data_IF_120188090210
#
_entry.id   IF_120188090210
#
_cell.length_a   1.000
_cell.length_b   1.000
_cell.length_c   1.000
_cell.angle_alpha   90.00
_cell.angle_beta   90.00
_cell.angle_gamma   90.00
#
_symmetry.space_group_name_H-M   'P 1'
#
loop_
_entity.id
_entity.type
_entity.pdbx_description
1 polymer ?
#
# COMPACT_ATOMS: atom_id res chain seq x y z
N UNK A 1 -29.86 -30.34 -15.34
CA UNK A 1 -28.55 -30.97 -14.13
C UNK A 1 -27.31 -30.87 -15.12
N UNK A 2 -26.84 -29.48 -15.27
CA UNK A 2 -25.54 -28.66 -15.91
C UNK A 2 -24.18 -29.12 -14.83
N UNK A 3 -23.50 -29.45 -14.88
CA UNK A 3 -22.63 -29.91 -14.14
C UNK A 3 -21.73 -28.89 -14.86
N UNK A 4 -20.88 -27.93 -14.58
CA UNK A 4 -19.60 -27.54 -15.33
C UNK A 4 -18.92 -26.55 -14.34
N UNK A 5 -17.85 -26.95 -14.43
CA UNK A 5 -16.62 -26.66 -13.98
C UNK A 5 -15.67 -26.33 -12.56
N UNK A 6 -14.87 -27.12 -11.97
CA UNK A 6 -14.60 -26.50 -10.78
C UNK A 6 -14.01 -25.48 -11.13
N UNK A 7 -14.02 -24.19 -9.88
CA UNK A 7 -13.12 -22.94 -9.49
C UNK A 7 -11.96 -23.36 -9.62
N UNK A 8 -11.02 -23.08 -10.35
CA UNK A 8 -9.75 -22.94 -10.65
C UNK A 8 -9.16 -22.17 -10.74
N UNK A 9 -8.28 -21.26 -9.03
CA UNK A 9 -7.98 -19.78 -9.44
C UNK A 9 -6.85 -19.17 -10.41
N UNK A 10 -6.67 -20.06 -11.25
CA UNK A 10 -5.61 -19.98 -11.92
C UNK A 10 -6.68 -19.60 -13.28
N UNK A 11 -7.30 -19.46 -13.31
CA UNK A 11 -8.16 -19.01 -14.49
C UNK A 11 -8.65 -17.40 -14.44
N UNK A 12 -8.47 -17.00 -13.57
CA UNK A 12 -9.59 -15.90 -13.51
C UNK A 12 -7.97 -14.58 -13.86
N UNK A 13 -8.90 -13.64 -14.66
CA UNK A 13 -8.42 -12.43 -15.29
C UNK A 13 -7.50 -11.81 -14.52
N UNK A 14 -6.18 -11.64 -14.91
CA UNK A 14 -4.93 -10.61 -14.28
C UNK A 14 -5.26 -9.66 -13.47
N UNK A 15 -6.01 -9.18 -13.98
CA UNK A 15 -6.61 -8.25 -12.91
C UNK A 15 -7.13 -8.20 -11.96
N UNK A 16 -8.00 -9.14 -11.40
CA UNK A 16 -8.13 -9.79 -10.62
C UNK A 16 -7.48 -10.51 -9.30
N UNK A 17 -6.21 -10.58 -10.38
CA UNK A 17 -5.41 -11.23 -9.14
C UNK A 17 -4.30 -10.12 -8.60
N UNK A 18 -4.45 -9.02 -9.20
CA UNK A 18 -3.62 -8.03 -9.09
C UNK A 18 -4.78 -7.30 -7.73
N UNK A 19 -6.13 -7.20 -7.65
CA UNK A 19 -6.95 -6.74 -6.89
C UNK A 19 -6.84 -7.45 -5.44
N UNK A 20 -6.40 -8.79 -5.87
CA UNK A 20 -6.28 -9.91 -4.28
C UNK A 20 -5.07 -9.35 -3.45
N UNK A 21 -3.70 -8.90 -4.07
CA UNK A 21 -2.40 -8.43 -3.46
C UNK A 21 -3.15 -7.19 -2.56
N UNK A 22 -4.21 -6.01 -2.48
CA UNK A 22 -4.41 -5.29 -1.67
C UNK A 22 -5.98 -5.60 -1.26
N UNK A 23 -6.55 -6.49 -1.03
CA UNK A 23 -7.58 -7.25 -1.03
C UNK A 23 -7.97 -7.55 0.66
N UNK A 24 -6.47 -7.59 0.92
CA UNK A 24 -6.51 -8.42 2.13
C UNK A 24 -6.13 -7.50 3.21
N UNK A 25 -5.94 -7.55 4.46
CA UNK A 25 -5.22 -6.72 4.88
C UNK A 25 -4.14 -6.18 5.54
N UNK A 26 -2.83 -7.51 4.94
CA UNK A 26 -1.47 -7.36 5.24
C UNK A 26 -1.21 -6.54 4.05
N UNK A 27 -1.70 -7.09 2.76
CA UNK A 27 -2.17 -6.51 1.29
C UNK A 27 -2.41 -4.99 1.82
N UNK A 28 -3.17 -4.31 2.28
CA UNK A 28 -3.20 -3.04 1.61
C UNK A 28 -2.37 -2.32 2.55
N UNK A 29 -1.76 -2.39 3.47
CA UNK A 29 -0.47 -2.31 4.31
C UNK A 29 1.02 -2.07 3.47
N UNK A 30 0.82 -3.05 2.59
CA UNK A 30 2.07 -2.65 1.93
C UNK A 30 1.98 -2.16 0.78
N UNK A 31 0.04 -1.88 0.19
CA UNK A 31 0.26 -0.94 -0.81
C UNK A 31 0.31 0.68 -0.65
N UNK A 32 -0.06 0.90 0.81
CA UNK A 32 0.51 2.19 1.60
C UNK A 32 1.65 1.97 1.97
N UNK A 33 2.84 1.34 2.35
CA UNK A 33 3.95 1.74 2.10
C UNK A 33 4.85 1.51 1.14
N UNK A 34 4.09 1.24 0.13
CA UNK A 34 4.71 1.35 -1.65
C UNK A 34 4.28 2.89 -1.83
N UNK A 35 2.89 3.03 -2.30
CA UNK A 35 2.24 4.57 -1.80
C UNK A 35 3.61 5.55 -1.06
N UNK A 36 3.73 5.32 -0.13
CA UNK A 36 4.08 6.53 1.05
C UNK A 36 5.76 6.68 0.42
N UNK A 37 6.21 5.42 0.01
CA UNK A 37 7.83 5.67 -0.82
C UNK A 37 7.65 6.30 -2.20
N UNK A 38 6.58 5.73 -2.70
CA UNK A 38 6.81 6.75 -4.25
C UNK A 38 6.39 8.27 -4.19
N UNK A 39 5.75 8.92 -3.15
CA UNK A 39 5.04 10.09 -2.62
C UNK A 39 6.73 10.53 -1.76
N UNK A 40 7.21 9.93 -0.69
CA UNK A 40 8.79 10.50 -0.44
C UNK A 40 9.84 10.27 -1.52
N UNK A 41 9.63 9.35 -2.67
CA UNK A 41 10.82 9.52 -3.96
C UNK A 41 10.13 11.11 -5.02
N UNK A 42 8.73 11.08 -4.99
CA UNK A 42 8.30 11.94 -5.77
C UNK A 42 8.83 13.54 -4.76
N UNK A 43 9.14 14.20 -3.82
CA UNK A 43 9.40 14.77 -2.89
C UNK A 43 10.67 15.30 -2.70
N UNK A 44 11.64 13.77 -3.04
CA UNK A 44 13.02 13.76 -2.51
C UNK A 44 13.79 14.12 -4.27
N UNK A 45 12.85 14.18 -5.62
CA UNK A 45 13.03 14.37 -6.78
C UNK A 45 12.57 15.59 -7.66
N UNK A 46 11.47 16.23 -6.81
CA UNK A 46 10.56 16.96 -7.76
C UNK A 46 10.70 18.48 -6.33
N UNK A 47 11.21 18.27 -5.21
CA UNK A 47 11.31 19.38 -4.34
C UNK A 47 12.83 19.88 -4.06
N UNK A 48 13.95 19.49 -5.29
CA UNK A 48 15.10 20.32 -5.61
C UNK A 48 15.57 21.90 -5.81
N UNK A 49 14.64 22.40 -5.58
CA UNK A 49 14.54 24.14 -5.73
C UNK A 49 14.37 24.87 -4.63
N UNK A 50 13.59 23.93 -3.16
CA UNK A 50 13.76 24.35 -1.72
C UNK A 50 15.08 24.08 -1.14
N UNK A 51 15.25 24.99 0.23
CA UNK A 51 16.16 24.88 1.11
C UNK A 51 16.16 23.19 1.31
N UNK A 52 17.59 22.84 0.96
CA UNK A 52 18.05 21.25 1.62
C UNK A 52 17.63 21.11 2.80
N UNK A 53 17.66 22.05 4.03
CA UNK A 53 17.25 21.38 5.15
C UNK A 53 15.50 21.61 5.23
N UNK A 54 14.99 22.30 3.99
CA UNK A 54 13.70 21.36 4.97
C UNK A 54 13.11 20.54 4.29
N UNK A 55 13.66 20.24 3.09
CA UNK A 55 13.56 19.30 1.90
C UNK A 55 13.65 17.99 3.22
N UNK A 56 14.63 17.98 3.87
CA UNK A 56 15.42 17.14 4.32
C UNK A 56 14.56 16.66 5.88
N UNK A 57 13.68 17.74 6.06
CA UNK A 57 12.75 17.60 7.21
C UNK A 57 11.33 16.65 6.95
N UNK A 58 11.02 17.18 5.47
CA UNK A 58 9.97 16.78 5.43
C UNK A 58 10.27 15.48 4.94
N UNK A 59 11.13 14.66 4.28
CA UNK A 59 11.89 13.15 4.56
C UNK A 59 11.56 12.72 5.66
N UNK A 60 12.50 13.95 6.67
CA UNK A 60 13.12 12.92 8.00
C UNK A 60 11.61 12.03 8.57
N UNK A 61 10.30 13.24 8.45
CA UNK A 61 9.28 13.21 8.96
C UNK A 61 8.38 11.82 8.06
N UNK A 62 8.30 12.03 7.04
CA UNK A 62 7.85 10.69 6.18
C UNK A 62 8.62 9.27 6.40
N UNK A 63 9.79 9.22 6.20
CA UNK A 63 10.63 8.31 7.31
C UNK A 63 10.19 8.33 8.43
N UNK A 64 10.03 8.48 9.43
CA UNK A 64 9.36 8.13 10.59
C UNK A 64 8.22 7.43 10.36
N UNK A 65 7.25 8.31 9.90
CA UNK A 65 5.76 7.82 9.42
C UNK A 65 6.26 5.81 8.52
N UNK A 66 7.01 5.97 7.65
CA UNK A 66 7.60 5.01 6.91
C UNK A 66 7.82 3.98 8.05
N UNK A 67 8.94 3.89 8.50
CA UNK A 67 9.55 3.31 9.63
C UNK A 67 8.48 2.13 11.06
N UNK A 68 7.75 3.35 10.73
CA UNK A 68 6.42 2.87 12.08
C UNK A 68 5.25 1.85 11.01
N UNK A 69 5.03 2.44 10.23
CA UNK A 69 4.26 1.37 9.26
C UNK A 69 5.32 -0.33 9.11
N UNK A 70 6.38 0.33 8.45
CA UNK A 70 7.15 -0.89 8.25
C UNK A 70 7.33 -1.97 9.99
N UNK A 71 7.36 -1.39 10.71
CA UNK A 71 7.71 -1.85 11.90
C UNK A 71 6.37 -2.91 12.56
N UNK A 72 5.18 -1.97 12.03
CA UNK A 72 3.76 -2.59 12.16
C UNK A 72 3.49 -3.83 11.99
N UNK A 73 3.77 -3.58 10.12
CA UNK A 73 3.29 -4.94 9.68
C UNK A 73 4.60 -6.48 9.86
N UNK A 74 6.37 -6.26 9.95
CA UNK A 74 6.89 -6.61 10.63
C UNK A 74 6.39 -7.63 12.02
N UNK A 75 6.07 -7.04 12.68
CA UNK A 75 5.74 -7.15 14.30
C UNK A 75 4.10 -7.83 14.46
N UNK A 76 3.30 -7.30 13.58
CA UNK A 76 1.88 -7.65 13.99
C UNK A 76 0.77 -7.93 12.73
N UNK A 77 1.20 -7.48 11.63
CA UNK A 77 0.59 -7.57 10.48
C UNK A 77 1.35 -8.49 9.00
N UNK A 78 2.36 -9.19 9.43
CA UNK A 78 3.60 -10.18 9.07
C UNK A 78 2.90 -10.54 7.51
N UNK A 79 2.72 -9.95 6.34
CA UNK A 79 2.11 -10.91 5.14
C UNK A 79 2.81 -12.18 4.70
N UNK A 80 4.24 -12.83 5.07
CA UNK A 80 4.80 -13.53 4.46
C UNK A 80 4.99 -14.46 5.65
N UNK A 81 4.46 -14.74 7.38
CA UNK A 81 4.57 -15.25 8.16
C UNK A 81 3.63 -16.93 7.21
N UNK A 82 4.83 -17.62 7.14
CA UNK A 82 5.16 -18.42 6.29
C UNK A 82 4.12 -19.84 6.41
N UNK A 83 2.86 -20.24 5.48
CA UNK A 83 2.44 -20.78 5.23
C UNK A 83 2.93 -22.35 4.96
N UNK A 84 4.17 -22.65 5.48
CA UNK A 84 5.01 -23.70 5.22
C UNK A 84 4.80 -24.47 6.43
N UNK A 85 4.56 -26.85 6.17
CA UNK A 85 4.11 -26.60 4.79
C UNK A 85 2.84 -26.09 3.92
N UNK A 86 2.19 -25.65 4.14
CA UNK A 86 0.63 -25.45 3.72
C UNK A 86 0.46 -24.60 2.49
N UNK A 87 1.28 -24.49 1.36
CA UNK A 87 1.22 -23.28 0.12
C UNK A 87 -0.63 -23.79 -0.07
N UNK A 88 -1.82 -23.26 -0.53
CA UNK A 88 -2.93 -23.30 -1.06
C UNK A 88 -2.44 -23.38 -2.23
N UNK A 89 -2.15 -24.45 -3.24
CA UNK A 89 -1.69 -25.01 -4.68
C UNK A 89 -2.74 -24.05 -5.46
N UNK A 90 -4.10 -23.81 -5.05
CA UNK A 90 -4.85 -22.85 -5.55
C UNK A 90 -5.54 -21.69 -4.64
N UNK A 91 -4.73 -20.57 -4.50
CA UNK A 91 -5.06 -19.33 -3.67
C UNK A 91 -6.27 -19.02 -2.81
N UNK A 92 -6.40 -18.79 -2.37
CA UNK A 92 -7.55 -18.49 -1.53
C UNK A 92 -8.60 -17.95 -2.46
N UNK A 93 -10.42 -18.76 -2.88
CA UNK A 93 -10.90 -18.67 -3.69
C UNK A 93 -11.19 -16.97 -3.15
N UNK A 94 -11.15 -15.51 -4.41
CA UNK A 94 -11.68 -14.29 -4.16
C UNK A 94 -13.07 -13.87 -3.34
N UNK A 95 -13.09 -12.99 -2.41
CA UNK A 95 -14.39 -12.84 -1.74
C UNK A 95 -15.30 -12.36 -2.93
N UNK A 96 -16.11 -12.65 -3.20
CA UNK A 96 -17.41 -12.85 -4.11
C UNK A 96 -17.72 -11.22 -4.44
N UNK A 97 -17.57 -10.48 -3.48
CA UNK A 97 -17.30 -8.91 -3.43
C UNK A 97 -16.45 -8.29 -4.46
N UNK A 98 -15.10 -8.77 -4.42
CA UNK A 98 -14.01 -8.45 -4.95
C UNK A 98 -13.85 -8.54 -6.74
N UNK A 99 -14.74 -9.14 -6.85
CA UNK A 99 -15.13 -9.39 -8.67
C UNK A 99 -16.21 -8.25 -9.36
N UNK A 100 -16.28 -7.12 -8.64
CA UNK A 100 -16.65 -5.73 -8.67
C UNK A 100 -15.17 -5.17 -9.66
N UNK A 101 -15.54 -4.48 -10.35
CA UNK A 101 -14.58 -3.56 -11.07
C UNK A 101 -14.12 -2.65 -10.21
N UNK A 102 -15.32 -1.69 -9.64
CA UNK A 102 -15.14 -0.79 -8.86
C UNK A 102 -14.56 -1.17 -7.62
N UNK A 103 -14.20 -1.95 -6.88
CA UNK A 103 -13.88 -2.58 -5.76
C UNK A 103 -11.98 -2.92 -6.14
N UNK A 104 -11.90 -3.33 -7.58
CA UNK A 104 -10.42 -2.93 -7.64
C UNK A 104 -9.77 -1.86 -7.72
N UNK A 105 -10.52 -0.98 -7.79
CA UNK A 105 -9.82 0.80 -8.14
C UNK A 105 -10.20 1.47 -7.32
N UNK A 106 -11.10 1.04 -6.46
CA UNK A 106 -11.56 1.97 -5.60
C UNK A 106 -10.42 2.06 -4.16
N UNK A 107 -9.72 1.38 -3.59
CA UNK A 107 -8.13 1.34 -2.81
C UNK A 107 -7.49 1.62 -3.10
N UNK A 108 -6.57 1.42 -4.46
CA UNK A 108 -5.76 2.00 -4.86
C UNK A 108 -5.72 3.64 -4.87
N UNK A 109 -7.06 4.07 -5.04
CA UNK A 109 -7.31 6.09 -5.18
C UNK A 109 -7.60 6.20 -3.87
N UNK A 110 -8.23 5.75 -3.07
CA UNK A 110 -8.30 6.38 -1.75
C UNK A 110 -6.52 6.38 -0.68
N UNK A 111 -5.95 5.27 -1.24
CA UNK A 111 -5.10 4.68 -0.92
C UNK A 111 -3.81 5.75 -0.94
N UNK A 112 -4.29 6.29 -2.41
CA UNK A 112 -3.29 7.69 -2.95
C UNK A 112 -3.63 8.79 -2.27
N UNK A 113 -4.91 9.27 -1.98
CA UNK A 113 -5.21 10.17 -1.52
C UNK A 113 -5.05 10.64 0.24
N UNK A 114 -4.82 9.53 0.56
CA UNK A 114 -4.57 9.72 2.45
C UNK A 114 -3.05 9.37 2.43
N UNK A 115 -2.83 8.42 1.67
CA UNK A 115 -0.58 8.82 1.62
C UNK A 115 -0.35 10.24 1.13
N UNK A 116 -1.30 10.91 0.03
CA UNK A 116 -0.76 12.08 -0.47
C UNK A 116 -0.53 12.81 0.55
N UNK A 117 -2.08 12.86 1.35
CA UNK A 117 -2.39 13.56 2.59
C UNK A 117 -1.12 14.05 3.71
N UNK A 118 -0.64 12.37 3.93
CA UNK A 118 0.78 12.45 4.83
C UNK A 118 2.08 13.34 4.27
N UNK A 119 1.67 13.57 2.87
CA UNK A 119 3.01 14.98 2.57
C UNK A 119 2.73 16.34 2.83
N UNK A 120 1.09 16.58 2.55
CA UNK A 120 1.10 18.00 3.25
C UNK A 120 1.36 17.99 4.63
N UNK A 121 0.74 16.82 5.30
CA UNK A 121 0.87 17.00 7.07
C UNK A 121 2.77 17.45 7.29
N UNK A 122 3.60 16.52 6.72
CA UNK A 122 4.91 16.29 6.92
C UNK A 122 5.74 17.55 6.43
N UNK A 123 4.93 18.56 5.29
CA UNK A 123 5.41 19.93 5.14
C UNK A 123 5.27 21.24 5.86
N UNK A 124 3.84 20.74 6.96
CA UNK A 124 3.07 21.48 7.72
C UNK A 124 4.34 21.32 8.81
N UNK A 125 4.31 20.44 9.57
CA UNK A 125 5.47 19.82 10.51
C UNK A 125 6.76 20.35 10.44
N UNK A 126 7.23 20.35 9.04
CA UNK A 126 8.37 20.98 9.04
C UNK A 126 8.82 22.47 9.08
N UNK A 127 7.81 22.56 8.34
CA UNK A 127 7.50 23.96 9.02
C UNK A 127 7.34 25.08 10.05
N UNK A 128 6.57 23.93 10.74
CA UNK A 128 6.30 24.51 12.38
C UNK A 128 7.47 23.90 13.14
N UNK A 129 8.66 23.11 12.88
CA UNK A 129 9.81 23.00 13.78
C UNK A 129 10.65 24.08 13.06
N UNK A 130 10.60 25.08 11.90
CA UNK A 130 11.38 26.08 11.69
C UNK A 130 11.05 27.43 11.97
N UNK A 131 9.80 27.36 12.77
CA UNK A 131 8.96 28.74 12.92
C UNK A 131 9.00 29.64 11.96
N UNK A 132 8.75 28.86 10.61
CA UNK A 132 8.07 29.80 9.43
C UNK A 132 6.58 29.68 8.71
#
# INVERSE_FOLDING_TARGET
MVLQNANSNSTLPIYYRLSAVWGSHEGSLLLWIWLLTVWSSAVALLSKHFPQEAVARVLGIMGIISVGFVLFVLFTSNPFTRTFPDFPVDGKELNPMLQDVGLIFHPPLLYMGYVGFSVAFAFAIASLMTGK
#
